data_IF_381019541979
#
_entry.id   IF_381019541979
#
_cell.length_a   1.000
_cell.length_b   1.000
_cell.length_c   1.000
_cell.angle_alpha   90.00
_cell.angle_beta   90.00
_cell.angle_gamma   90.00
#
_symmetry.space_group_name_H-M   'P 1'
#
loop_
_entity.id
_entity.type
_entity.pdbx_description
1 polymer ?
#
# COMPACT_ATOMS: atom_id res chain seq x y z
N UNK A 1 40.25 12.87 4.84
CA UNK A 1 38.82 11.78 4.64
C UNK A 1 38.78 12.10 3.20
N UNK A 2 39.05 10.62 2.21
CA UNK A 2 38.84 10.11 0.86
C UNK A 2 38.11 10.51 0.35
N UNK A 3 37.70 11.90 -0.68
CA UNK A 3 36.63 11.71 -1.43
C UNK A 3 36.51 10.40 -1.77
N UNK A 4 34.88 9.82 -2.27
CA UNK A 4 34.75 9.31 -2.95
C UNK A 4 34.47 9.21 -4.43
N UNK A 5 34.58 8.49 -5.30
CA UNK A 5 34.68 8.82 -6.47
C UNK A 5 33.63 9.29 -7.27
N UNK A 6 32.07 9.18 -6.66
CA UNK A 6 30.72 9.74 -6.70
C UNK A 6 30.99 11.03 -5.84
N UNK A 7 30.45 12.07 -6.69
CA UNK A 7 30.42 13.53 -6.09
C UNK A 7 28.96 13.68 -5.37
N UNK A 8 29.38 14.38 -4.51
CA UNK A 8 28.00 14.94 -3.31
C UNK A 8 26.40 15.07 -4.44
N UNK A 9 27.14 15.91 -5.67
CA UNK A 9 25.71 16.59 -6.57
C UNK A 9 25.36 15.19 -7.29
N UNK A 10 26.09 14.75 -7.72
CA UNK A 10 25.67 13.25 -8.23
C UNK A 10 24.89 12.14 -7.66
N UNK A 11 24.81 12.07 -6.10
CA UNK A 11 24.52 11.44 -5.46
C UNK A 11 22.86 12.00 -5.23
N UNK A 12 22.98 12.92 -4.99
CA UNK A 12 21.61 14.29 -4.96
C UNK A 12 20.54 13.65 -5.49
N UNK A 13 21.32 13.80 -7.04
CA UNK A 13 20.37 13.38 -8.40
C UNK A 13 20.27 12.17 -8.17
N UNK A 14 21.35 10.93 -7.98
CA UNK A 14 20.75 9.67 -8.62
C UNK A 14 20.37 9.10 -7.27
N UNK A 15 19.96 9.18 -5.92
CA UNK A 15 18.80 9.01 -5.47
C UNK A 15 17.37 9.04 -5.92
N UNK A 16 16.62 10.42 -6.23
CA UNK A 16 15.51 10.76 -6.39
C UNK A 16 15.15 9.99 -7.80
N UNK A 17 16.23 9.83 -8.84
CA UNK A 17 16.30 10.06 -10.20
C UNK A 17 15.66 7.88 -9.89
N UNK A 18 16.86 6.81 -9.10
CA UNK A 18 16.68 6.02 -8.85
C UNK A 18 14.70 5.54 -7.93
N UNK A 19 14.23 5.99 -7.22
CA UNK A 19 13.39 6.36 -6.92
C UNK A 19 12.21 6.28 -7.90
N UNK A 20 12.03 7.43 -8.83
CA UNK A 20 11.01 7.63 -9.93
C UNK A 20 11.37 6.63 -11.32
N UNK A 21 12.34 6.03 -11.35
CA UNK A 21 12.45 4.71 -12.13
C UNK A 21 11.50 3.61 -11.55
N UNK A 22 11.95 3.56 -10.60
CA UNK A 22 11.02 2.08 -9.52
C UNK A 22 9.92 2.43 -9.79
N UNK A 23 9.30 3.53 -9.21
CA UNK A 23 7.78 3.94 -8.93
C UNK A 23 7.32 3.46 -10.98
N UNK A 24 7.92 4.02 -11.55
CA UNK A 24 7.47 4.01 -13.19
C UNK A 24 7.28 2.82 -13.41
N UNK A 25 8.63 1.98 -13.15
CA UNK A 25 8.44 0.14 -13.30
C UNK A 25 7.46 -0.50 -12.63
N UNK A 26 7.14 -0.34 -11.19
CA UNK A 26 5.63 -0.60 -10.45
C UNK A 26 4.53 -0.39 -11.33
N UNK A 27 4.07 1.17 -11.91
CA UNK A 27 3.05 1.03 -12.64
C UNK A 27 3.13 0.60 -13.89
N UNK A 28 4.28 0.36 -14.39
CA UNK A 28 4.87 -0.47 -15.78
C UNK A 28 3.69 -1.84 -15.51
N UNK A 29 4.49 -2.37 -14.71
CA UNK A 29 3.60 -3.93 -14.11
C UNK A 29 2.76 -4.03 -13.89
N UNK A 30 2.28 -3.26 -12.84
CA UNK A 30 0.73 -3.09 -12.42
C UNK A 30 -0.47 -2.65 -13.64
N UNK A 31 0.06 -1.91 -14.80
CA UNK A 31 -0.79 -1.35 -16.37
C UNK A 31 -0.60 -2.78 -17.22
N UNK A 32 0.51 -3.82 -16.95
CA UNK A 32 0.55 -4.86 -17.40
C UNK A 32 -0.36 -5.95 -17.09
N UNK A 33 -0.41 -6.50 -15.48
CA UNK A 33 -1.85 -6.99 -14.82
C UNK A 33 -3.09 -6.54 -15.27
N UNK A 34 -3.37 -5.09 -15.67
CA UNK A 34 -4.49 -4.60 -15.92
C UNK A 34 -5.04 -5.16 -17.13
N UNK A 35 -4.51 -5.16 -17.64
CA UNK A 35 -4.81 -5.94 -19.37
C UNK A 35 -5.63 -7.60 -19.01
N UNK A 36 -5.48 -8.05 -17.72
CA UNK A 36 -6.15 -9.23 -17.79
C UNK A 36 -7.36 -8.56 -17.54
N UNK A 37 -8.36 -8.38 -18.49
CA UNK A 37 -9.56 -8.65 -17.99
C UNK A 37 -11.05 -9.20 -17.13
N UNK A 38 -11.20 -8.63 -15.96
CA UNK A 38 -12.00 -9.24 -15.07
C UNK A 38 -13.66 -8.70 -14.98
N UNK A 39 -13.92 -7.59 -16.72
CA UNK A 39 -15.62 -7.33 -17.00
C UNK A 39 -16.18 -8.38 -17.36
N UNK A 40 -17.62 -8.78 -16.96
CA UNK A 40 -18.68 -8.95 -17.72
C UNK A 40 -18.64 -8.34 -19.22
N UNK A 41 -18.84 -8.74 -20.01
CA UNK A 41 -19.36 -8.66 -21.17
C UNK A 41 -20.61 -8.46 -21.02
N UNK A 42 -21.30 -7.08 -20.84
CA UNK A 42 -22.94 -6.96 -20.78
C UNK A 42 -23.61 -7.41 -22.00
N UNK A 43 -23.98 -8.38 -22.45
CA UNK A 43 -25.15 -8.99 -22.85
C UNK A 43 -25.97 -8.28 -22.92
N UNK A 44 -26.39 -7.49 -24.23
CA UNK A 44 -27.64 -6.51 -24.14
C UNK A 44 -29.01 -6.95 -23.91
N UNK A 45 -29.91 -6.21 -23.77
CA UNK A 45 -31.42 -6.29 -23.44
C UNK A 45 -31.93 -7.59 -23.82
N UNK A 46 -32.37 -8.63 -23.73
CA UNK A 46 -32.93 -9.42 -24.18
C UNK A 46 -34.66 -9.17 -24.65
N UNK A 47 -34.82 -8.75 -25.56
CA UNK A 47 -35.80 -8.33 -26.07
C UNK A 47 -37.00 -9.20 -25.58
N UNK A 48 -38.04 -8.90 -25.07
CA UNK A 48 -39.26 -8.87 -24.97
C UNK A 48 -39.94 -9.52 -23.21
N UNK A 49 -41.18 -8.84 -22.98
CA UNK A 49 -41.78 -9.16 -22.31
C UNK A 49 -42.05 -9.68 -20.82
N UNK A 50 -42.42 -8.55 -20.29
CA UNK A 50 -43.67 -8.58 -18.73
C UNK A 50 -43.72 -9.68 -18.08
N UNK A 51 -43.10 -9.95 -16.89
CA UNK A 51 -43.93 -10.15 -15.90
C UNK A 51 -43.21 -10.34 -14.46
N UNK A 52 -43.81 -9.78 -13.32
CA UNK A 52 -43.31 -9.86 -11.66
C UNK A 52 -42.73 -11.18 -11.16
N UNK A 53 -41.47 -10.79 -10.64
CA UNK A 53 -41.29 -11.25 -9.26
C UNK A 53 -40.09 -11.28 -9.12
N UNK A 54 -39.42 -9.94 -8.57
CA UNK A 54 -38.14 -9.48 -7.82
C UNK A 54 -37.82 -10.77 -6.82
N UNK A 55 -36.59 -10.51 -6.73
CA UNK A 55 -36.37 -11.52 -5.61
C UNK A 55 -36.02 -13.38 -5.49
N UNK A 56 -35.75 -13.93 -7.21
CA UNK A 56 -35.86 -15.16 -6.81
C UNK A 56 -34.40 -15.33 -8.13
N UNK A 57 -33.05 -15.15 -7.84
CA UNK A 57 -32.57 -15.35 -9.09
C UNK A 57 -31.19 -15.83 -8.95
N UNK A 58 -31.23 -16.69 -7.52
CA UNK A 58 -29.91 -17.41 -7.20
C UNK A 58 -29.70 -19.13 -6.85
N UNK A 59 -30.59 -19.38 -7.50
CA UNK A 59 -30.84 -21.27 -7.43
C UNK A 59 -31.09 -21.81 -8.72
N UNK A 60 -30.21 -22.13 -10.02
CA UNK A 60 -30.28 -22.87 -10.41
C UNK A 60 -29.23 -23.76 -10.29
N UNK A 61 -28.62 -24.63 -9.49
CA UNK A 61 -27.39 -25.70 -10.11
C UNK A 61 -27.67 -26.31 -11.55
N UNK A 62 -26.78 -26.41 -11.80
CA UNK A 62 -26.41 -28.08 -12.83
C UNK A 62 -26.91 -27.99 -13.96
N UNK A 63 -26.83 -27.89 -15.12
CA UNK A 63 -26.92 -28.48 -16.48
C UNK A 63 -25.21 -28.24 -17.24
N UNK A 64 -24.93 -29.51 -18.02
CA UNK A 64 -23.87 -29.01 -18.35
C UNK A 64 -23.45 -28.30 -19.58
N UNK A 65 -22.89 -27.26 -19.56
CA UNK A 65 -22.33 -26.04 -20.36
C UNK A 65 -21.40 -24.97 -19.70
N UNK A 66 -19.98 -25.40 -19.75
CA UNK A 66 -19.24 -24.39 -19.37
C UNK A 66 -19.04 -23.41 -19.88
N UNK A 67 -19.85 -22.20 -19.45
CA UNK A 67 -20.02 -20.73 -19.73
C UNK A 67 -18.90 -19.92 -18.57
N UNK A 68 -17.71 -19.87 -19.23
CA UNK A 68 -16.69 -19.23 -19.64
C UNK A 68 -17.05 -17.75 -18.06
N UNK A 69 -18.33 -17.21 -18.98
CA UNK A 69 -18.59 -16.08 -18.65
C UNK A 69 -18.52 -16.01 -16.95
N UNK A 70 -19.62 -17.19 -16.45
CA UNK A 70 -20.21 -17.44 -15.19
C UNK A 70 -18.84 -17.51 -14.42
N UNK A 71 -18.24 -18.05 -14.96
CA UNK A 71 -16.44 -18.36 -13.68
C UNK A 71 -16.01 -17.35 -13.80
N UNK A 72 -16.31 -16.01 -14.70
CA UNK A 72 -15.68 -14.52 -14.43
C UNK A 72 -16.57 -13.87 -13.59
N UNK A 73 -17.55 -13.74 -13.59
CA UNK A 73 -18.08 -13.01 -12.40
C UNK A 73 -18.18 -13.70 -11.70
N UNK A 74 -18.40 -15.03 -11.05
CA UNK A 74 -18.01 -15.86 -10.05
C UNK A 74 -16.54 -15.09 -9.16
N UNK A 75 -15.92 -15.20 -10.27
CA UNK A 75 -14.40 -14.30 -9.41
C UNK A 75 -14.00 -13.00 -9.38
N UNK A 76 -14.89 -12.33 -9.96
CA UNK A 76 -14.81 -11.03 -9.59
C UNK A 76 -15.99 -10.17 -8.41
N UNK A 77 -16.63 -11.64 -8.08
CA UNK A 77 -17.76 -10.92 -6.81
C UNK A 77 -16.33 -11.49 -5.47
N UNK A 78 -15.98 -12.54 -5.62
CA UNK A 78 -14.95 -13.16 -4.69
C UNK A 78 -13.75 -12.28 -4.64
N UNK A 79 -13.27 -11.52 -5.37
CA UNK A 79 -12.32 -10.54 -5.32
C UNK A 79 -12.57 -9.08 -5.02
N UNK A 80 -14.26 -9.52 -5.16
CA UNK A 80 -14.73 -7.70 -4.63
C UNK A 80 -14.86 -8.08 -2.98
N UNK A 81 -15.57 -9.09 -2.80
CA UNK A 81 -15.92 -9.70 -0.65
C UNK A 81 -14.13 -8.96 -0.44
N UNK A 82 -13.14 -10.03 -1.13
CA UNK A 82 -11.86 -10.21 -0.23
C UNK A 82 -11.44 -8.46 0.03
N UNK A 83 -11.19 -7.62 -1.36
CA UNK A 83 -11.06 -6.84 -1.58
C UNK A 83 -11.60 -5.71 0.04
N UNK A 84 -13.37 -5.81 -0.25
CA UNK A 84 -14.03 -4.83 1.17
C UNK A 84 -13.33 -5.82 2.23
N UNK A 85 -13.23 -6.89 2.66
CA UNK A 85 -13.14 -6.82 3.81
C UNK A 85 -11.73 -7.01 4.67
N UNK A 86 -10.85 -7.40 3.27
CA UNK A 86 -9.40 -6.95 3.72
C UNK A 86 -9.16 -4.91 4.16
N UNK A 87 -9.59 -4.02 3.28
CA UNK A 87 -9.78 -2.85 3.56
C UNK A 87 -10.45 -2.28 4.68
N UNK A 88 -11.39 -2.67 4.98
CA UNK A 88 -12.23 -3.15 6.29
C UNK A 88 -11.20 -3.45 7.56
N UNK A 89 -10.73 -4.47 7.26
CA UNK A 89 -9.91 -4.76 8.78
C UNK A 89 -8.38 -3.68 8.58
N UNK A 90 -7.84 -3.59 7.48
CA UNK A 90 -7.00 -2.48 7.93
C UNK A 90 -7.36 -1.33 8.11
N UNK A 91 -8.71 -1.03 7.71
CA UNK A 91 -8.37 0.92 8.39
C UNK A 91 -8.78 0.80 9.85
N UNK A 92 -9.61 -0.62 10.35
CA UNK A 92 -10.15 -0.66 11.50
C UNK A 92 -8.74 -1.04 12.65
N UNK A 93 -7.52 -1.61 11.65
CA UNK A 93 -6.14 -2.51 12.53
C UNK A 93 -5.19 -0.68 12.92
N UNK A 94 -5.55 0.33 11.45
CA UNK A 94 -4.78 1.54 11.64
C UNK A 94 -5.29 2.12 12.16
N UNK A 95 -6.50 2.36 12.24
CA UNK A 95 -6.90 3.30 13.76
C UNK A 95 -6.26 3.11 14.91
N UNK A 96 -6.23 1.97 15.59
CA UNK A 96 -5.58 1.30 16.87
C UNK A 96 -4.15 2.04 16.60
N UNK A 97 -3.10 0.98 15.79
CA UNK A 97 -2.08 1.67 15.63
C UNK A 97 -1.76 2.59 15.25
N UNK A 98 -2.69 4.12 14.60
CA UNK A 98 -2.74 5.47 14.64
C UNK A 98 -2.58 5.86 16.14
N UNK A 99 -3.56 5.79 16.81
CA UNK A 99 -3.72 6.26 18.40
C UNK A 99 -2.07 5.91 19.37
N UNK A 100 -1.52 4.91 18.93
CA UNK A 100 -0.55 3.91 19.35
C UNK A 100 0.67 4.95 19.27
N UNK A 101 0.58 5.08 17.92
CA UNK A 101 1.60 5.82 17.19
C UNK A 101 1.63 7.36 18.09
N UNK A 102 0.86 8.28 17.75
CA UNK A 102 0.53 9.33 18.33
C UNK A 102 1.02 9.58 20.05
N UNK A 103 0.93 8.19 20.60
CA UNK A 103 1.14 8.40 21.92
C UNK A 103 2.61 8.02 22.35
N UNK A 104 3.38 7.04 21.22
CA UNK A 104 4.39 6.30 21.46
C UNK A 104 5.86 8.04 20.44
N UNK A 105 5.34 8.68 19.87
CA UNK A 105 5.70 10.39 18.93
C UNK A 105 5.95 10.86 20.53
N UNK A 106 4.88 11.19 21.35
CA UNK A 106 4.89 11.90 22.31
C UNK A 106 6.10 11.52 23.21
N UNK A 107 5.63 10.03 24.18
CA UNK A 107 6.96 9.36 24.64
C UNK A 107 8.41 10.04 23.94
N UNK A 108 8.51 9.34 22.29
CA UNK A 108 10.38 9.85 22.09
C UNK A 108 10.11 11.36 22.15
N UNK A 109 9.40 11.87 22.19
CA UNK A 109 9.49 13.64 22.17
C UNK A 109 9.74 13.91 23.69
N UNK A 110 8.97 13.64 24.65
CA UNK A 110 9.21 13.77 26.14
C UNK A 110 10.77 12.93 26.91
N UNK A 111 11.06 11.70 26.40
CA UNK A 111 11.99 10.78 26.87
C UNK A 111 13.35 11.57 26.42
N UNK A 112 13.65 12.22 24.95
CA UNK A 112 14.50 12.66 24.51
C UNK A 112 14.87 14.02 24.78
N UNK A 113 13.26 14.93 24.98
CA UNK A 113 13.61 16.20 25.11
C UNK A 113 14.16 16.60 26.91
N UNK A 114 14.04 15.35 27.25
CA UNK A 114 14.12 15.72 28.92
C UNK A 114 15.57 15.81 29.58
N UNK A 115 16.63 14.53 28.98
CA UNK A 115 18.07 14.41 28.72
C UNK A 115 18.05 16.04 29.02
N UNK A 116 17.92 17.10 28.49
CA UNK A 116 18.87 18.24 28.67
C UNK A 116 17.71 19.19 29.59
N UNK A 117 16.73 18.66 30.29
CA UNK A 117 15.91 19.22 30.73
C UNK A 117 14.90 20.56 29.74
N UNK A 118 14.89 20.34 27.92
CA UNK A 118 14.20 20.81 27.41
C UNK A 118 14.99 22.02 27.14
N UNK A 119 16.43 22.11 27.41
CA UNK A 119 17.18 23.19 27.17
C UNK A 119 17.34 23.49 25.56
N UNK A 120 17.02 24.91 25.36
CA UNK A 120 17.43 25.38 23.53
C UNK A 120 18.93 25.92 23.11
N UNK A 121 19.89 25.67 24.60
CA UNK A 121 20.76 26.18 24.42
C UNK A 121 22.19 25.30 23.45
N UNK A 122 22.89 25.42 22.53
CA UNK A 122 24.27 24.30 22.37
C UNK A 122 25.03 24.30 23.11
N UNK A 123 25.30 22.66 22.64
CA UNK A 123 26.42 22.51 23.58
C UNK A 123 27.12 21.64 23.32
N UNK A 124 28.49 20.67 24.02
CA UNK A 124 29.15 20.45 23.00
C UNK A 124 29.09 18.95 22.47
N UNK A 125 29.37 19.07 21.09
CA UNK A 125 29.14 17.94 20.65
C UNK A 125 29.37 16.35 21.67
N UNK A 126 29.12 15.71 21.14
CA UNK A 126 28.76 14.03 22.15
C UNK A 126 30.55 13.22 21.52
N UNK A 127 30.42 13.34 20.24
CA UNK A 127 31.72 12.83 19.80
C UNK A 127 33.01 13.61 19.37
N UNK A 128 32.92 14.78 20.04
CA UNK A 128 33.69 15.93 19.23
C UNK A 128 33.46 17.33 20.61
N UNK A 129 34.54 17.20 21.73
CA UNK A 129 34.31 17.97 22.65
C UNK A 129 34.41 19.63 21.86
N UNK A 130 35.74 19.56 20.80
CA UNK A 130 35.94 21.45 20.30
C UNK A 130 34.60 21.50 19.40
N UNK A 131 33.76 21.21 19.23
CA UNK A 131 32.58 22.00 18.48
C UNK A 131 31.49 22.00 18.65
N UNK A 132 30.63 22.79 19.22
CA UNK A 132 29.53 23.23 19.44
C UNK A 132 28.34 22.40 18.47
N UNK A 133 27.38 21.87 19.04
CA UNK A 133 26.07 20.89 18.21
C UNK A 133 24.45 22.14 18.66
N UNK A 134 23.34 21.46 17.53
CA UNK A 134 22.64 21.75 17.81
C UNK A 134 22.17 21.07 19.13
N UNK A 135 20.96 21.85 19.85
CA UNK A 135 20.46 21.41 21.13
C UNK A 135 19.86 20.28 20.79
N UNK A 136 19.74 19.20 22.18
CA UNK A 136 19.43 18.04 22.30
C UNK A 136 17.59 18.19 22.28
N UNK A 137 17.11 19.29 21.96
CA UNK A 137 15.55 19.24 21.98
C UNK A 137 15.28 19.42 20.23
N UNK A 138 16.16 20.32 19.88
CA UNK A 138 16.25 19.79 18.07
C UNK A 138 16.27 18.40 18.08
N UNK A 139 17.30 17.93 18.44
CA UNK A 139 17.42 16.14 18.01
C UNK A 139 15.95 15.25 18.38
N UNK A 140 15.58 15.73 19.23
CA UNK A 140 14.24 15.10 19.93
C UNK A 140 12.83 15.27 18.70
N UNK A 141 12.64 16.69 18.41
CA UNK A 141 11.96 17.19 17.49
C UNK A 141 12.28 16.58 16.32
N UNK A 142 13.10 16.66 15.87
CA UNK A 142 13.87 16.04 14.23
C UNK A 142 13.45 14.00 14.73
N UNK A 143 14.02 13.98 15.71
CA UNK A 143 13.67 12.01 15.76
C UNK A 143 11.94 11.89 15.89
N UNK A 144 11.38 12.76 16.30
CA UNK A 144 9.55 12.71 16.57
C UNK A 144 9.32 12.71 15.45
N UNK A 145 9.59 13.70 14.78
CA UNK A 145 9.24 13.79 13.01
C UNK A 145 9.33 12.87 11.94
N UNK A 146 10.51 12.13 12.31
CA UNK A 146 10.86 11.07 11.63
C UNK A 146 10.35 9.96 11.90
N UNK A 147 9.93 9.65 12.98
CA UNK A 147 9.55 9.18 13.82
C UNK A 147 8.03 9.09 12.55
N UNK A 148 6.94 9.79 12.87
CA UNK A 148 5.94 9.85 12.13
C UNK A 148 5.95 9.75 10.77
N UNK A 149 6.83 10.25 10.23
CA UNK A 149 7.33 10.08 8.47
C UNK A 149 7.22 8.56 8.19
N UNK A 150 8.54 8.24 9.13
CA UNK A 150 8.65 6.41 8.93
C UNK A 150 7.07 5.67 8.97
N UNK A 151 6.54 6.03 10.50
CA UNK A 151 5.38 5.53 10.78
C UNK A 151 3.63 5.27 9.54
N UNK A 152 3.92 6.92 9.21
CA UNK A 152 3.21 7.24 7.86
C UNK A 152 3.21 6.33 6.53
N UNK A 153 5.00 6.52 6.03
CA UNK A 153 5.51 5.79 5.31
C UNK A 153 4.96 4.11 5.01
N UNK A 154 5.21 3.34 6.28
CA UNK A 154 4.93 2.11 7.04
C UNK A 154 3.45 1.53 6.56
N UNK A 155 2.16 2.42 7.08
CA UNK A 155 1.11 2.45 6.73
C UNK A 155 0.54 2.59 5.00
N UNK A 156 1.24 3.66 4.53
CA UNK A 156 0.66 3.70 2.98
C UNK A 156 1.74 2.39 2.07
N UNK A 157 2.66 1.86 2.79
CA UNK A 157 3.19 0.61 1.87
C UNK A 157 2.53 -0.40 1.89
N UNK A 158 2.33 -0.75 3.58
CA UNK A 158 1.01 -1.88 3.81
C UNK A 158 -0.50 -1.84 3.04
N UNK A 159 -1.05 -0.84 2.60
CA UNK A 159 -1.90 -0.53 2.11
C UNK A 159 -1.49 -0.52 0.52
N UNK A 160 -0.67 -0.22 -0.20
CA UNK A 160 -0.72 -0.18 -1.28
C UNK A 160 -0.32 -1.41 -2.05
N UNK A 161 0.67 -2.10 -1.06
CA UNK A 161 1.03 -3.83 -0.96
C UNK A 161 -0.74 -4.90 -1.04
N UNK A 162 -1.56 -4.44 0.07
CA UNK A 162 -2.68 -4.92 0.02
C UNK A 162 -3.15 -4.64 -0.97
N UNK A 163 -3.79 -3.47 -1.73
CA UNK A 163 -4.48 -3.18 -2.95
C UNK A 163 -4.49 -3.85 -3.82
N UNK A 164 -2.31 -3.96 -4.46
CA UNK A 164 -2.15 -4.86 -5.53
C UNK A 164 -2.49 -6.58 -5.62
N UNK A 165 -1.96 -6.65 -4.15
CA UNK A 165 -2.73 -8.38 -4.13
C UNK A 165 -3.93 -8.65 -4.04
N UNK A 166 -5.01 -7.94 -3.77
CA UNK A 166 -6.15 -8.15 -3.55
C UNK A 166 -6.53 -7.41 -5.44
N UNK A 167 -6.07 -6.66 -5.84
CA UNK A 167 -6.45 -6.85 -7.15
C UNK A 167 -6.26 -7.80 -8.06
N UNK A 168 -5.19 -8.29 -7.71
CA UNK A 168 -4.32 -9.39 -8.96
C UNK A 168 -4.64 -10.21 -8.24
N UNK A 169 -5.37 -11.28 -7.39
CA UNK A 169 -5.59 -12.49 -7.28
C UNK A 169 -6.78 -12.74 -8.07
N UNK A 170 -7.68 -12.49 -8.36
CA UNK A 170 -8.70 -13.38 -9.61
C UNK A 170 -8.14 -13.44 -10.99
N UNK A 171 -7.29 -12.14 -10.89
CA UNK A 171 -6.63 -12.13 -12.35
C UNK A 171 -5.49 -13.41 -12.29
N UNK A 172 -4.80 -13.68 -11.50
CA UNK A 172 -4.22 -14.80 -11.53
C UNK A 172 -4.56 -16.34 -11.74
N UNK A 173 -6.15 -16.27 -10.84
CA UNK A 173 -6.93 -17.19 -11.19
C UNK A 173 -7.23 -17.52 -12.79
N UNK A 174 -7.91 -16.10 -13.07
CA UNK A 174 -8.40 -16.48 -14.90
C UNK A 174 -7.29 -16.81 -15.62
N UNK A 175 -5.92 -16.50 -15.56
CA UNK A 175 -4.66 -17.08 -16.45
C UNK A 175 -4.47 -18.38 -16.22
N UNK A 176 -4.88 -19.02 -14.90
CA UNK A 176 -3.98 -20.03 -14.45
C UNK A 176 -4.65 -21.21 -15.48
N UNK A 177 -5.89 -20.85 -15.70
CA UNK A 177 -7.72 -21.45 -16.24
C UNK A 177 -7.18 -21.17 -17.69
N UNK A 178 -6.38 -20.60 -18.33
CA UNK A 178 -5.73 -20.54 -20.04
C UNK A 178 -5.52 -21.56 -20.43
N UNK A 179 -4.11 -21.07 -19.56
CA UNK A 179 -2.89 -22.30 -19.79
C UNK A 179 -3.07 -23.35 -19.23
N UNK A 180 -4.08 -23.53 -18.23
CA UNK A 180 -4.42 -25.00 -18.27
C UNK A 180 -5.30 -25.82 -19.23
N UNK A 181 -5.76 -25.10 -20.26
CA UNK A 181 -6.94 -25.15 -21.44
C UNK A 181 -5.93 -25.44 -22.78
N UNK A 182 -4.86 -24.99 -22.96
CA UNK A 182 -3.63 -25.34 -23.91
C UNK A 182 -3.29 -26.26 -23.70
N UNK A 183 -3.03 -27.33 -22.59
CA UNK A 183 -2.50 -28.68 -22.17
C UNK A 183 -3.30 -29.78 -22.52
#
# INVERSE_FOLDING_TARGET
>A
MGAAILTDLLTEILIPVAAVVGIGFALVQWGLVSRVKLSPEKQGPPAGSNNKNDYSDYLIEEEEGLNDHNIVVKCADIQRAISEGATSFLFTEYQYVGIFMVAFAILVFLFLGSVEGFSTKSQPCTYSKDKYCKPALANAIFSTVSFLLGAITSLVSGFLGMKIATYANARTTLETRKDSAIQ
#
